data_IF_010081512563
#
_entry.id   IF_010081512563
#
_cell.length_a   1.000
_cell.length_b   1.000
_cell.length_c   1.000
_cell.angle_alpha   90.00
_cell.angle_beta   90.00
_cell.angle_gamma   90.00
#
_symmetry.space_group_name_H-M   'P 1'
#
loop_
_entity.id
_entity.type
_entity.pdbx_description
1 polymer ?
#
# COMPACT_ATOMS: atom_id res chain seq x y z
N UNK A 1 7.01 12.77 6.41
CA UNK A 1 7.62 12.38 5.16
C UNK A 1 6.75 12.26 3.91
N UNK A 2 6.04 13.56 3.78
CA UNK A 2 4.67 13.33 3.08
C UNK A 2 5.54 13.94 1.65
N UNK A 3 5.51 13.28 0.30
CA UNK A 3 5.76 13.77 -1.47
C UNK A 3 4.93 15.32 -1.13
N UNK A 4 6.39 15.70 -2.39
CA UNK A 4 5.69 17.36 -1.96
C UNK A 4 4.59 17.43 -2.59
N UNK A 5 3.73 16.47 -3.88
CA UNK A 5 2.34 17.23 -4.34
C UNK A 5 0.90 16.82 -3.48
N UNK A 6 1.68 16.05 -1.92
CA UNK A 6 0.42 15.08 -1.59
C UNK A 6 0.19 16.30 -0.34
N UNK A 7 -0.71 16.10 -0.13
CA UNK A 7 -1.60 17.15 1.00
C UNK A 7 -2.30 16.33 2.42
N UNK A 8 -1.36 15.35 2.89
CA UNK A 8 -2.12 14.62 4.06
C UNK A 8 -2.49 15.42 5.44
N UNK A 9 -3.41 15.23 6.31
CA UNK A 9 -3.39 15.88 7.29
C UNK A 9 -5.25 15.59 7.52
N UNK A 10 -5.61 16.78 8.42
CA UNK A 10 -7.21 17.23 8.39
C UNK A 10 -7.94 17.63 7.11
N UNK A 11 -8.24 16.64 6.41
CA UNK A 11 -9.22 17.23 5.00
C UNK A 11 -10.64 18.13 5.19
N UNK A 12 -11.35 17.36 6.35
CA UNK A 12 -12.68 17.92 6.73
C UNK A 12 -12.82 17.58 8.36
N UNK A 13 -13.21 18.60 8.98
CA UNK A 13 -13.58 18.36 10.58
C UNK A 13 -13.57 20.30 11.32
N UNK A 14 -13.98 20.10 12.52
CA UNK A 14 -13.92 21.42 13.51
C UNK A 14 -12.87 20.85 14.12
N UNK A 15 -11.91 21.25 15.04
CA UNK A 15 -10.71 21.40 15.67
C UNK A 15 -11.57 21.83 17.65
N UNK A 16 -12.58 22.22 17.39
CA UNK A 16 -13.34 22.27 18.95
C UNK A 16 -14.06 21.32 19.28
N UNK A 17 -14.06 19.58 18.68
CA UNK A 17 -14.70 19.16 18.70
C UNK A 17 -14.22 17.74 19.96
N UNK A 18 -14.68 16.83 20.67
CA UNK A 18 -13.98 16.09 21.22
C UNK A 18 -13.72 14.97 20.18
N UNK A 19 -13.07 14.07 20.29
CA UNK A 19 -12.38 12.86 19.42
C UNK A 19 -13.10 11.55 20.42
N UNK A 20 -13.39 11.32 20.73
CA UNK A 20 -13.79 9.52 21.05
C UNK A 20 -13.73 8.11 19.98
N UNK A 21 -14.50 8.20 19.47
CA UNK A 21 -14.74 6.85 18.46
C UNK A 21 -13.63 7.48 17.01
N UNK A 22 -13.08 6.36 17.20
CA UNK A 22 -11.90 6.33 15.51
C UNK A 22 -12.28 5.31 15.02
N UNK A 23 -12.25 5.74 13.19
CA UNK A 23 -12.37 4.80 12.74
C UNK A 23 -11.55 4.72 11.76
N UNK A 24 -10.54 3.51 11.01
CA UNK A 24 -10.10 3.50 9.55
C UNK A 24 -10.57 2.99 8.43
N UNK A 25 -10.38 3.51 7.40
CA UNK A 25 -10.20 2.48 5.85
C UNK A 25 -9.65 2.86 4.76
N UNK A 26 -9.52 2.33 4.06
CA UNK A 26 -8.71 2.62 3.09
C UNK A 26 -8.83 3.99 2.41
N UNK A 27 -10.25 3.71 1.79
CA UNK A 27 -10.81 5.21 0.92
C UNK A 27 -12.11 5.64 2.07
N UNK A 28 -12.09 7.05 1.23
CA UNK A 28 -13.12 7.69 1.93
C UNK A 28 -14.05 7.66 0.56
N UNK A 29 -14.71 6.54 0.43
CA UNK A 29 -16.19 6.19 -0.45
C UNK A 29 -17.58 6.46 0.44
N UNK A 30 -18.24 7.25 -0.30
CA UNK A 30 -19.73 7.43 0.18
C UNK A 30 -20.16 6.47 1.32
N UNK A 31 -19.97 4.96 0.93
CA UNK A 31 -20.28 3.68 1.80
C UNK A 31 -19.57 3.78 3.09
N UNK A 32 -18.39 3.94 2.89
CA UNK A 32 -17.30 4.27 4.45
C UNK A 32 -17.79 5.41 5.10
N UNK A 33 -18.12 6.15 4.61
CA UNK A 33 -18.41 7.30 4.86
C UNK A 33 -19.94 7.03 5.43
N UNK A 34 -20.71 6.80 5.02
CA UNK A 34 -22.00 6.40 5.94
C UNK A 34 -21.88 5.29 6.78
N UNK A 35 -21.10 4.57 6.47
CA UNK A 35 -20.75 3.50 7.39
C UNK A 35 -20.10 4.16 8.82
N UNK A 36 -19.24 4.73 8.75
CA UNK A 36 -18.91 5.31 9.99
C UNK A 36 -19.50 6.31 10.91
N UNK A 37 -20.75 7.66 10.03
CA UNK A 37 -21.53 8.18 10.51
C UNK A 37 -22.57 7.54 10.98
N UNK A 38 -23.24 6.06 11.17
CA UNK A 38 -24.17 5.74 11.15
C UNK A 38 -23.76 4.91 12.67
N UNK A 39 -22.04 4.31 12.48
CA UNK A 39 -21.41 3.67 13.45
C UNK A 39 -20.82 4.68 14.80
N UNK A 40 -21.35 6.32 14.54
CA UNK A 40 -21.37 7.48 15.94
C UNK A 40 -19.89 7.65 16.07
N UNK A 41 -19.26 7.39 14.27
CA UNK A 41 -17.53 7.84 14.44
C UNK A 41 -17.17 9.88 14.68
N UNK A 42 -16.22 9.84 15.55
CA UNK A 42 -15.82 11.08 15.65
C UNK A 42 -14.82 11.74 14.45
N UNK A 43 -13.87 10.87 14.50
CA UNK A 43 -12.83 10.68 13.05
C UNK A 43 -12.92 9.95 12.73
N UNK A 44 -12.43 9.75 11.25
CA UNK A 44 -12.24 9.14 10.58
C UNK A 44 -11.17 9.21 9.34
N UNK A 45 -9.92 7.87 10.05
CA UNK A 45 -8.99 8.25 9.11
C UNK A 45 -8.48 7.31 8.13
N UNK A 46 -8.09 8.01 6.65
CA UNK A 46 -7.73 6.96 5.85
C UNK A 46 -6.83 7.13 5.04
N UNK A 47 -6.61 5.84 4.19
CA UNK A 47 -5.42 5.73 3.71
C UNK A 47 -5.41 7.18 2.59
N UNK A 48 -6.08 7.03 1.52
CA UNK A 48 -6.58 7.50 0.41
C UNK A 48 -7.16 9.00 0.74
N UNK A 49 -6.92 9.87 0.36
CA UNK A 49 -7.49 11.20 0.26
C UNK A 49 -8.89 11.39 -0.43
N UNK A 50 -9.76 12.27 -0.05
CA UNK A 50 -10.91 12.73 -0.44
C UNK A 50 -10.60 13.97 -2.05
N UNK A 51 -9.69 14.62 -1.67
CA UNK A 51 -9.08 15.26 -2.74
C UNK A 51 -8.30 15.16 -2.99
N UNK A 52 -7.63 13.98 -3.91
CA UNK A 52 -6.39 13.61 -4.61
C UNK A 52 -5.95 14.81 -5.51
N UNK A 53 -6.71 15.85 -6.24
CA UNK A 53 -6.31 16.85 -6.81
C UNK A 53 -7.10 18.19 -5.91
N UNK A 54 -6.34 19.32 -5.99
CA UNK A 54 -7.07 20.75 -5.97
C UNK A 54 -8.22 20.66 -6.60
N UNK A 55 -9.43 21.37 -6.04
CA UNK A 55 -10.57 21.27 -6.45
C UNK A 55 -11.26 23.16 -6.45
N UNK A 56 -11.88 23.72 -7.01
CA UNK A 56 -12.57 24.83 -7.52
C UNK A 56 -13.82 25.28 -6.39
N UNK A 57 -14.45 23.83 -6.33
CA UNK A 57 -15.77 24.15 -5.56
C UNK A 57 -16.11 22.60 -4.54
N UNK A 58 -16.69 22.72 -3.95
CA UNK A 58 -17.64 21.92 -3.33
C UNK A 58 -18.66 22.29 -2.92
N UNK A 59 -19.08 21.39 -3.47
CA UNK A 59 -21.17 21.55 -3.76
C UNK A 59 -21.68 20.10 -3.89
N UNK A 60 -22.86 20.40 -3.82
CA UNK A 60 -23.80 18.82 -3.94
C UNK A 60 -24.10 18.47 -5.55
N UNK A 61 -22.80 19.08 -6.69
CA UNK A 61 -22.97 18.48 -8.38
C UNK A 61 -22.03 17.20 -7.93
N UNK A 62 -21.37 17.19 -6.71
CA UNK A 62 -20.42 16.23 -6.83
C UNK A 62 -20.70 15.11 -5.84
N UNK A 63 -20.20 14.10 -5.63
CA UNK A 63 -19.63 12.99 -4.22
C UNK A 63 -19.04 13.82 -3.68
N UNK A 64 -18.07 14.38 -3.85
CA UNK A 64 -16.79 14.80 -2.57
C UNK A 64 -17.49 15.46 -2.04
N UNK A 65 -18.32 16.99 -2.54
CA UNK A 65 -19.33 18.04 -1.80
C UNK A 65 -20.27 17.31 -0.87
N UNK A 66 -21.10 16.21 -1.33
CA UNK A 66 -22.17 15.41 -0.59
C UNK A 66 -21.33 14.74 0.20
N UNK A 67 -19.85 14.32 0.00
CA UNK A 67 -19.32 13.52 1.28
C UNK A 67 -18.90 14.20 2.64
N UNK A 68 -18.14 15.17 2.18
CA UNK A 68 -17.98 16.95 3.17
C UNK A 68 -19.47 17.56 3.95
N UNK A 69 -20.05 17.38 2.92
CA UNK A 69 -21.70 17.78 3.71
C UNK A 69 -22.57 17.03 4.87
N UNK A 70 -22.35 15.54 4.52
CA UNK A 70 -22.56 14.22 5.70
C UNK A 70 -21.83 14.72 6.44
N UNK A 71 -20.38 14.80 6.62
CA UNK A 71 -19.41 14.54 7.58
C UNK A 71 -19.49 15.95 8.55
N UNK A 72 -19.34 17.14 7.94
CA UNK A 72 -19.92 18.34 8.51
C UNK A 72 -21.14 18.19 9.41
N UNK A 73 -22.10 17.28 9.15
CA UNK A 73 -23.61 17.30 9.85
C UNK A 73 -23.30 16.66 10.83
N UNK A 74 -22.71 15.51 10.82
CA UNK A 74 -22.76 14.22 11.67
C UNK A 74 -21.67 14.59 12.63
N UNK A 75 -20.64 15.64 12.88
CA UNK A 75 -19.58 16.23 13.16
C UNK A 75 -18.56 15.09 13.04
N UNK A 76 -17.89 14.21 12.41
CA UNK A 76 -17.33 13.37 11.81
C UNK A 76 -16.36 14.08 11.40
N UNK A 77 -14.91 14.42 11.95
CA UNK A 77 -13.90 14.69 10.96
C UNK A 77 -13.21 13.48 9.79
N UNK A 78 -12.57 14.23 8.74
CA UNK A 78 -11.70 13.16 8.12
C UNK A 78 -10.26 13.70 8.47
N UNK A 79 -9.24 12.26 8.44
CA UNK A 79 -8.17 13.00 8.19
C UNK A 79 -7.51 11.66 7.32
N UNK A 80 -6.64 12.00 6.62
CA UNK A 80 -5.55 11.45 5.47
C UNK A 80 -4.05 11.27 6.13
N UNK A 81 -3.79 9.77 5.77
CA UNK A 81 -2.16 9.52 6.12
C UNK A 81 -2.33 9.19 4.99
N UNK A 82 -1.53 9.33 4.03
CA UNK A 82 -1.20 8.89 2.46
C UNK A 82 0.19 8.92 2.39
N UNK A 83 1.21 9.42 1.90
CA UNK A 83 2.75 9.07 1.61
C UNK A 83 3.20 9.62 2.90
N UNK A 84 2.79 9.96 3.72
CA UNK A 84 3.43 10.51 4.55
C UNK A 84 3.69 8.83 6.00
N UNK A 85 2.20 8.19 5.86
CA UNK A 85 2.19 7.03 6.10
C UNK A 85 2.70 5.91 5.60
N UNK A 86 3.15 6.04 4.35
CA UNK A 86 3.99 4.94 3.23
C UNK A 86 5.28 5.28 3.72
N UNK A 87 5.89 6.58 4.16
CA UNK A 87 7.30 6.80 4.30
C UNK A 87 7.53 6.03 5.85
N UNK A 88 6.59 6.25 6.73
CA UNK A 88 7.17 6.21 7.72
C UNK A 88 7.07 4.74 8.90
N UNK A 89 8.00 4.73 9.83
CA UNK A 89 8.57 3.81 10.74
C UNK A 89 6.90 3.14 10.79
N UNK A 90 6.63 1.97 11.08
CA UNK A 90 5.24 1.13 11.67
C UNK A 90 4.22 1.79 10.13
N UNK A 91 4.55 1.95 9.07
CA UNK A 91 3.69 2.45 8.02
C UNK A 91 3.26 1.56 7.32
N UNK A 92 3.03 1.97 6.01
CA UNK A 92 1.83 0.68 5.34
C UNK A 92 3.17 0.12 4.51
N UNK A 93 4.57 0.60 4.02
CA UNK A 93 5.54 -0.50 3.48
C UNK A 93 5.95 -1.55 4.32
N UNK A 94 5.76 -0.86 5.84
CA UNK A 94 6.22 -1.83 6.80
C UNK A 94 5.15 -3.00 7.22
N UNK A 95 4.07 -2.57 7.51
CA UNK A 95 3.22 -3.60 7.49
C UNK A 95 2.61 -4.39 6.37
N UNK A 96 3.05 -4.01 4.91
CA UNK A 96 3.03 -5.16 4.17
C UNK A 96 4.17 -5.94 4.60
N UNK A 97 5.29 -5.69 4.44
CA UNK A 97 6.91 -6.54 4.81
C UNK A 97 6.87 -7.20 5.83
N UNK A 98 6.41 -7.07 6.93
CA UNK A 98 5.69 -8.10 7.94
C UNK A 98 4.78 -8.76 7.43
N UNK A 99 3.45 -8.60 7.19
CA UNK A 99 2.33 -9.38 6.45
C UNK A 99 2.91 -10.36 5.92
N UNK A 100 3.70 -10.29 4.72
CA UNK A 100 4.67 -11.05 4.14
C UNK A 100 5.74 -12.38 4.68
N UNK A 101 5.98 -11.62 5.81
CA UNK A 101 6.91 -12.14 7.01
C UNK A 101 8.91 -12.29 6.01
N UNK A 102 8.57 -10.99 5.77
CA UNK A 102 10.02 -10.24 5.34
C UNK A 102 11.20 -10.07 6.86
N UNK A 103 12.04 -10.59 6.88
CA UNK A 103 13.25 -10.32 7.77
C UNK A 103 14.38 -9.06 7.44
N UNK A 104 15.06 -8.28 8.21
CA UNK A 104 16.06 -7.59 7.81
C UNK A 104 15.81 -6.51 7.02
N UNK A 105 14.63 -5.84 7.54
CA UNK A 105 14.02 -4.95 6.36
C UNK A 105 14.81 -3.57 6.30
N UNK A 106 15.03 -3.00 5.06
CA UNK A 106 15.30 -1.44 4.92
C UNK A 106 14.13 -0.82 4.02
N UNK A 107 13.97 0.24 3.98
CA UNK A 107 13.72 1.43 3.08
C UNK A 107 14.06 0.73 1.79
N UNK A 108 13.30 0.43 0.60
CA UNK A 108 13.48 0.88 -0.66
C UNK A 108 13.88 2.58 -1.21
N UNK A 109 13.38 3.38 -1.08
CA UNK A 109 13.66 4.48 -1.03
C UNK A 109 13.96 5.69 0.19
N UNK A 110 14.69 4.81 0.60
CA UNK A 110 15.39 5.57 2.27
C UNK A 110 15.11 7.35 1.80
N UNK A 111 14.84 8.23 3.52
CA UNK A 111 14.71 9.15 3.24
C UNK A 111 15.22 9.62 4.62
N UNK A 112 16.32 10.49 4.12
CA UNK A 112 17.46 11.08 5.16
C UNK A 112 16.65 12.13 6.25
N UNK A 113 16.46 11.31 7.34
CA UNK A 113 16.14 12.35 8.35
C UNK A 113 17.27 12.04 9.70
N UNK A 114 18.12 12.97 10.07
CA UNK A 114 18.91 12.75 11.16
C UNK A 114 17.50 12.62 12.71
N UNK A 115 17.11 12.70 12.64
CA UNK A 115 15.96 12.92 14.25
C UNK A 115 15.14 11.77 14.60
N UNK A 116 15.28 10.88 12.99
CA UNK A 116 14.48 9.62 12.99
C UNK A 116 14.88 8.77 13.98
N UNK A 117 14.32 7.82 14.79
CA UNK A 117 14.85 6.92 15.76
C UNK A 117 14.95 5.37 14.75
N UNK A 118 14.62 5.23 13.80
CA UNK A 118 14.13 4.46 13.02
C UNK A 118 14.43 4.64 11.45
N UNK A 119 15.00 3.54 10.62
CA UNK A 119 14.53 4.20 9.60
C UNK A 119 13.75 4.37 8.39
N UNK A 120 13.25 5.57 7.84
CA UNK A 120 12.02 5.60 6.87
C UNK A 120 12.52 5.59 5.95
N UNK A 121 11.16 5.84 5.10
CA UNK A 121 11.18 5.94 3.66
C UNK A 121 10.56 4.40 3.11
N UNK A 122 9.97 5.49 1.23
CA UNK A 122 9.25 4.28 0.27
C UNK A 122 9.38 3.05 0.74
N UNK A 123 8.62 2.09 0.74
CA UNK A 123 9.03 0.65 0.26
C UNK A 123 9.35 0.25 1.31
N UNK A 124 9.56 -1.12 0.97
CA UNK A 124 10.52 -1.98 2.09
C UNK A 124 11.16 -3.02 0.89
N UNK A 125 12.76 -3.11 1.56
CA UNK A 125 13.10 -3.97 0.87
C UNK A 125 13.74 -5.43 2.06
N UNK A 126 13.38 -6.54 1.88
CA UNK A 126 13.39 -7.87 3.07
C UNK A 126 14.29 -8.86 2.44
N UNK A 127 14.30 -10.15 3.74
CA UNK A 127 14.45 -11.49 3.07
C UNK A 127 13.06 -12.64 3.49
N UNK A 128 13.11 -13.22 2.57
CA UNK A 128 12.41 -14.48 3.08
C UNK A 128 13.65 -15.22 4.33
N UNK A 129 12.55 -15.87 5.39
CA UNK A 129 13.57 -16.41 6.27
C UNK A 129 14.08 -18.11 5.77
N UNK A 130 13.61 -18.46 4.80
CA UNK A 130 13.69 -19.39 4.10
C UNK A 130 13.38 -19.31 2.57
N UNK A 131 13.90 -19.39 1.66
CA UNK A 131 13.84 -19.65 0.40
C UNK A 131 12.51 -20.32 0.09
N UNK A 132 11.80 -19.68 -0.94
CA UNK A 132 10.65 -20.62 -1.28
C UNK A 132 10.14 -20.20 -2.72
N UNK A 133 9.65 -21.40 -3.35
CA UNK A 133 9.13 -21.20 -5.05
C UNK A 133 8.23 -20.03 -4.87
N UNK A 134 8.26 -18.93 -6.20
CA UNK A 134 7.14 -18.00 -6.58
C UNK A 134 6.09 -18.27 -6.23
N UNK A 135 5.33 -19.30 -6.57
CA UNK A 135 4.13 -19.49 -6.79
C UNK A 135 3.86 -19.77 -5.05
N UNK A 136 4.61 -20.25 -3.99
CA UNK A 136 4.14 -20.50 -2.65
C UNK A 136 4.39 -18.95 -1.85
N UNK A 137 5.11 -18.13 -2.71
CA UNK A 137 5.01 -16.44 -1.72
C UNK A 137 4.23 -15.99 -2.57
N UNK A 138 3.52 -16.09 -3.75
CA UNK A 138 2.52 -15.46 -4.30
C UNK A 138 1.37 -15.56 -3.57
N UNK A 139 0.68 -17.15 -2.97
CA UNK A 139 0.14 -17.52 -2.01
C UNK A 139 -0.01 -17.09 -0.61
N UNK A 140 1.02 -17.00 -0.12
CA UNK A 140 1.62 -16.35 1.20
C UNK A 140 0.90 -14.67 1.27
N UNK A 141 1.35 -14.25 0.07
CA UNK A 141 0.72 -12.43 -0.43
C UNK A 141 -0.48 -12.31 -0.52
N UNK A 142 -1.17 -13.68 -1.13
CA UNK A 142 -2.68 -13.36 -1.29
C UNK A 142 -3.68 -13.79 -0.13
N UNK A 143 -2.96 -14.78 0.84
CA UNK A 143 -3.29 -15.04 2.22
C UNK A 143 -3.65 -14.12 3.27
N UNK A 144 -2.31 -12.91 2.92
CA UNK A 144 -2.14 -11.78 3.89
C UNK A 144 -3.28 -10.47 3.61
N UNK A 145 -3.91 -10.77 2.55
CA UNK A 145 -4.61 -9.70 1.79
C UNK A 145 -6.04 -9.53 2.39
N UNK A 146 -6.88 -9.02 2.45
CA UNK A 146 -8.40 -8.77 2.34
C UNK A 146 -8.83 -9.23 1.16
N UNK A 147 -10.49 -10.40 1.25
CA UNK A 147 -10.46 -10.41 0.24
C UNK A 147 -10.59 -9.57 -1.46
N UNK A 148 -10.39 -9.72 -2.07
CA UNK A 148 -11.19 -9.33 -3.22
C UNK A 148 -11.03 -9.83 -4.36
N UNK A 149 -12.14 -9.51 -5.46
CA UNK A 149 -12.13 -10.09 -6.96
C UNK A 149 -11.03 -10.13 -7.59
N UNK A 150 -10.23 -9.38 -7.86
CA UNK A 150 -9.37 -9.55 -8.56
C UNK A 150 -8.09 -10.12 -8.30
N UNK A 151 -7.85 -10.48 -7.26
CA UNK A 151 -6.87 -11.44 -6.53
C UNK A 151 -5.63 -11.02 -7.04
N UNK A 152 -4.16 -11.80 -6.31
CA UNK A 152 -3.14 -10.95 -7.22
C UNK A 152 -2.79 -11.52 -8.47
N UNK A 153 -2.14 -10.96 -9.32
CA UNK A 153 -1.75 -11.83 -10.79
C UNK A 153 0.14 -11.76 -10.68
N UNK A 154 0.33 -12.89 -10.80
CA UNK A 154 2.02 -13.01 -10.97
C UNK A 154 2.75 -12.78 -12.25
N UNK A 155 3.90 -12.40 -12.50
CA UNK A 155 4.98 -12.29 -13.85
C UNK A 155 6.16 -13.05 -13.42
N UNK A 156 6.39 -14.02 -14.30
CA UNK A 156 8.06 -15.02 -13.63
C UNK A 156 7.72 -15.95 -13.88
N UNK A 157 9.09 -16.93 -13.58
CA UNK A 157 9.18 -18.29 -13.69
C UNK A 157 8.36 -18.68 -11.67
N UNK A 158 7.32 -19.48 -12.11
CA UNK A 158 6.56 -19.87 -10.53
C UNK A 158 7.14 -21.02 -9.66
N UNK A 159 7.82 -21.14 -10.11
CA UNK A 159 8.86 -22.60 -10.05
C UNK A 159 10.54 -21.80 -9.65
N UNK A 160 10.86 -20.40 -9.47
CA UNK A 160 12.30 -19.81 -9.23
C UNK A 160 11.76 -20.42 -7.87
N UNK A 161 13.11 -19.92 -7.23
CA UNK A 161 13.53 -20.34 -5.78
C UNK A 161 13.58 -19.01 -6.00
N UNK A 162 13.15 -18.03 -4.64
CA UNK A 162 13.20 -16.67 -4.10
C UNK A 162 13.22 -16.13 -2.83
N UNK A 163 14.62 -15.48 -2.69
CA UNK A 163 14.67 -15.38 -0.94
C UNK A 163 14.37 -14.13 -0.67
N UNK A 164 14.96 -13.00 -2.09
CA UNK A 164 14.73 -10.84 -1.60
C UNK A 164 13.59 -10.88 -2.02
N UNK A 165 13.07 -9.82 -1.79
CA UNK A 165 11.66 -8.98 -2.07
C UNK A 165 12.03 -7.44 -1.60
N UNK A 166 11.31 -6.77 -2.70
CA UNK A 166 10.59 -5.43 -2.71
C UNK A 166 9.36 -5.65 -2.46
N UNK A 167 8.91 -4.50 -1.80
CA UNK A 167 7.43 -4.28 -1.23
C UNK A 167 7.00 -3.01 -1.20
N UNK A 168 6.42 -2.36 -2.18
CA UNK A 168 5.33 -0.88 -2.15
C UNK A 168 4.15 -1.30 -2.39
N UNK A 169 3.37 -0.90 -1.33
CA UNK A 169 1.77 -0.85 -1.49
C UNK A 169 1.60 0.44 -2.51
N UNK A 170 0.59 0.23 -2.78
CA UNK A 170 0.20 1.21 -3.98
C UNK A 170 0.82 1.03 -5.13
N UNK A 171 0.73 2.22 -5.90
CA UNK A 171 0.88 2.26 -7.62
C UNK A 171 2.77 2.34 -7.98
N UNK A 172 3.33 1.17 -8.00
CA UNK A 172 4.75 1.83 -7.73
C UNK A 172 5.57 0.67 -9.00
N UNK A 173 4.89 1.56 -10.48
CA UNK A 173 6.10 1.11 -11.72
C UNK A 173 6.61 1.98 -12.22
N UNK A 174 6.57 3.64 -10.75
CA UNK A 174 7.28 4.22 -11.06
C UNK A 174 8.80 3.88 -10.38
N UNK A 175 9.09 2.62 -9.51
CA UNK A 175 10.25 2.61 -8.65
C UNK A 175 11.28 1.30 -9.47
N UNK A 176 10.81 0.43 -10.53
CA UNK A 176 11.81 -0.40 -11.29
C UNK A 176 13.20 -0.44 -10.98
N UNK A 177 13.74 0.78 -11.40
CA UNK A 177 15.12 1.22 -11.67
C UNK A 177 15.42 1.21 -10.51
N UNK A 178 14.73 1.60 -8.78
CA UNK A 178 15.53 1.24 -7.80
C UNK A 178 14.71 0.26 -7.31
N UNK A 179 13.97 -0.83 -7.57
CA UNK A 179 14.20 -2.09 -7.78
C UNK A 179 15.01 -3.24 -8.37
N UNK A 180 15.28 -3.11 -9.69
CA UNK A 180 16.45 -3.25 -9.90
C UNK A 180 17.84 -3.36 -9.55
N UNK A 181 18.12 -1.93 -9.00
CA UNK A 181 18.82 -1.41 -8.64
C UNK A 181 19.46 -2.26 -7.18
N UNK A 182 18.32 -2.82 -6.20
CA UNK A 182 18.20 -3.25 -5.06
C UNK A 182 18.87 -4.73 -5.43
N UNK A 183 18.53 -5.66 -6.23
CA UNK A 183 18.69 -6.86 -6.94
C UNK A 183 18.00 -7.85 -6.31
N UNK A 184 16.66 -7.51 -6.22
CA UNK A 184 16.15 -8.36 -5.50
C UNK A 184 15.04 -9.20 -6.53
N UNK A 185 14.59 -10.70 -6.01
CA UNK A 185 14.18 -11.50 -6.79
C UNK A 185 12.74 -11.50 -7.07
N UNK A 186 12.29 -10.59 -6.45
CA UNK A 186 10.47 -10.22 -6.66
C UNK A 186 9.96 -8.65 -5.95
N UNK A 187 9.10 -8.30 -7.01
CA UNK A 187 8.52 -7.02 -6.77
C UNK A 187 6.84 -7.24 -6.30
N UNK A 188 6.61 -6.93 -4.89
CA UNK A 188 5.19 -6.71 -4.75
C UNK A 188 5.01 -5.46 -4.70
N UNK A 189 3.46 -5.04 -5.65
CA UNK A 189 3.23 -3.67 -5.67
C UNK A 189 2.29 -3.47 -6.37
N UNK A 190 1.39 -2.47 -6.54
CA UNK A 190 -0.16 -2.45 -6.95
C UNK A 190 -0.12 -1.53 -9.21
N UNK A 191 -1.42 -1.37 -9.26
CA UNK A 191 -1.72 -0.86 -10.69
C UNK A 191 -0.80 -1.21 -11.63
N UNK A 192 0.19 -2.16 -11.75
CA UNK A 192 1.17 -2.16 -12.89
C UNK A 192 0.50 -2.21 -14.09
N UNK A 193 0.96 -1.35 -14.95
CA UNK A 193 0.39 -1.63 -16.10
C UNK A 193 1.01 -2.29 -16.91
N UNK A 194 0.44 -2.47 -18.68
CA UNK A 194 1.12 -3.50 -19.11
C UNK A 194 2.51 -3.15 -19.98
N UNK A 195 2.91 -1.89 -20.17
CA UNK A 195 3.76 -1.64 -20.82
C UNK A 195 5.16 -1.57 -20.18
N UNK A 196 5.17 -0.51 -19.12
CA UNK A 196 6.25 -0.67 -17.64
C UNK A 196 6.32 -2.03 -17.47
N UNK A 197 5.60 -3.67 -17.36
CA UNK A 197 5.60 -4.74 -16.52
C UNK A 197 6.43 -5.31 -17.87
N UNK A 198 5.86 -5.01 -18.89
CA UNK A 198 6.79 -5.72 -20.38
C UNK A 198 7.78 -5.45 -20.30
N UNK A 199 8.13 -4.31 -20.49
CA UNK A 199 9.42 -3.51 -20.61
C UNK A 199 11.02 -4.22 -19.32
N UNK A 200 9.69 -4.00 -18.16
CA UNK A 200 10.95 -4.19 -17.16
C UNK A 200 11.49 -5.88 -16.90
N UNK A 201 10.35 -6.93 -17.20
CA UNK A 201 10.89 -8.08 -17.72
C UNK A 201 11.50 -8.70 -18.96
N UNK A 202 11.11 -7.78 -19.67
CA UNK A 202 12.39 -8.12 -21.04
C UNK A 202 13.94 -7.65 -20.59
N UNK A 203 13.89 -6.12 -19.92
CA UNK A 203 14.70 -6.13 -19.33
C UNK A 203 15.67 -6.89 -18.91
N UNK A 204 15.09 -7.65 -17.47
CA UNK A 204 15.51 -8.84 -16.90
C UNK A 204 16.04 -9.54 -17.72
N UNK A 205 15.14 -10.51 -18.69
CA UNK A 205 15.61 -11.31 -19.46
C UNK A 205 16.90 -11.07 -20.28
N UNK A 206 17.09 -10.02 -20.78
CA UNK A 206 18.45 -9.65 -21.39
C UNK A 206 19.30 -9.34 -20.32
N UNK A 207 19.25 -9.02 -19.14
CA UNK A 207 20.51 -9.08 -18.26
C UNK A 207 20.80 -10.16 -17.55
N UNK A 208 19.98 -11.13 -17.59
CA UNK A 208 20.41 -12.60 -17.23
C UNK A 208 21.01 -13.43 -18.54
N UNK A 209 20.25 -13.35 -19.52
CA UNK A 209 21.07 -13.76 -20.79
C UNK A 209 22.78 -13.20 -20.86
N UNK A 210 22.95 -12.28 -20.86
CA UNK A 210 24.35 -10.90 -20.57
C UNK A 210 25.29 -11.77 -19.76
N UNK A 211 24.49 -12.20 -18.18
CA UNK A 211 25.35 -12.67 -17.02
C UNK A 211 25.85 -14.22 -17.09
N UNK A 212 24.76 -14.63 -18.06
CA UNK A 212 25.01 -16.05 -18.84
C UNK A 212 25.75 -16.68 -19.27
N UNK A 213 26.34 -15.37 -20.56
CA UNK A 213 27.66 -15.42 -21.11
C UNK A 213 28.62 -14.93 -20.68
N UNK A 214 28.97 -14.63 -19.16
CA UNK A 214 29.92 -14.08 -18.54
C UNK A 214 29.99 -12.55 -18.77
N UNK A 215 28.68 -11.53 -19.20
CA UNK A 215 29.31 -10.39 -19.58
C UNK A 215 28.29 -9.83 -18.48
N UNK A 216 29.25 -8.73 -17.56
CA UNK A 216 28.64 -8.08 -15.98
C UNK A 216 27.64 -6.81 -16.87
N UNK A 217 26.27 -7.34 -16.01
CA UNK A 217 24.86 -6.57 -16.64
C UNK A 217 24.02 -7.05 -15.69
N UNK A 218 24.17 -5.80 -15.12
CA UNK A 218 23.20 -5.37 -13.84
C UNK A 218 23.22 -5.98 -12.74
N UNK A 219 22.11 -6.66 -11.65
CA UNK A 219 23.12 -7.21 -10.73
C UNK A 219 22.65 -8.81 -10.37
N UNK A 220 22.95 -9.81 -9.95
CA UNK A 220 23.07 -11.17 -9.83
C UNK A 220 23.65 -12.14 -10.64
N UNK A 221 23.04 -13.22 -10.54
CA UNK A 221 23.46 -14.22 -11.37
C UNK A 221 22.63 -14.70 -12.25
N UNK A 222 22.79 -15.40 -13.27
CA UNK A 222 21.90 -15.60 -14.59
C UNK A 222 20.49 -15.60 -14.34
N UNK A 223 19.67 -15.98 -13.16
CA UNK A 223 18.38 -15.94 -12.98
C UNK A 223 17.66 -14.31 -13.67
N UNK A 224 16.21 -14.59 -13.91
CA UNK A 224 15.56 -13.57 -14.26
C UNK A 224 14.96 -13.04 -13.31
N UNK A 225 15.30 -11.41 -13.30
CA UNK A 225 15.13 -10.54 -11.63
C UNK A 225 15.05 -9.36 -11.93
N UNK A 226 14.24 -8.46 -11.15
CA UNK A 226 12.86 -8.78 -10.69
C UNK A 226 11.95 -9.50 -11.48
N UNK A 227 11.28 -10.58 -10.61
CA UNK A 227 10.01 -10.97 -11.01
C UNK A 227 8.96 -10.12 -10.44
N UNK A 228 7.33 -10.27 -10.57
CA UNK A 228 6.27 -9.09 -10.36
C UNK A 228 4.85 -10.13 -9.62
N UNK A 229 4.87 -9.13 -8.29
CA UNK A 229 3.33 -9.61 -7.75
C UNK A 229 2.55 -8.17 -7.92
N UNK A 230 1.67 -8.33 -8.81
CA UNK A 230 0.69 -7.29 -8.72
C UNK A 230 -0.72 -7.81 -7.52
N UNK A 231 -1.23 -6.78 -7.09
CA UNK A 231 -1.79 -6.84 -5.91
C UNK A 231 -2.77 -5.75 -5.97
N UNK A 232 -4.37 -6.01 -5.65
CA UNK A 232 -5.27 -5.02 -5.21
C UNK A 232 -4.56 -4.04 -4.31
N UNK A 233 -4.87 -2.69 -4.94
CA UNK A 233 -4.17 -1.72 -4.39
C UNK A 233 -4.52 -0.98 -2.89
N UNK A 234 -6.03 -0.93 -2.71
CA UNK A 234 -6.50 -0.94 -1.13
C UNK A 234 -6.04 -1.85 -0.08
N UNK A 235 -6.27 -3.04 -0.93
CA UNK A 235 -6.43 -4.28 0.08
C UNK A 235 -4.65 -4.38 0.25
N UNK A 236 -3.89 -4.52 -0.09
CA UNK A 236 -2.66 -4.40 0.34
C UNK A 236 -2.10 -3.00 1.27
N UNK A 237 -2.64 -2.00 1.00
CA UNK A 237 -2.82 -0.47 2.20
C UNK A 237 -3.55 -0.80 2.97
N UNK A 238 -4.02 -1.45 2.70
CA UNK A 238 -5.15 -1.43 4.50
C UNK A 238 -4.76 -2.49 5.43
N UNK A 239 -3.93 -3.37 5.10
CA UNK A 239 -2.56 -3.46 5.93
C UNK A 239 -2.30 -3.12 7.20
N UNK A 240 -1.61 -1.45 7.22
CA UNK A 240 -1.22 -0.99 8.00
C UNK A 240 -1.86 -0.64 9.08
N UNK A 241 -3.30 -0.84 8.99
CA UNK A 241 -4.93 -0.62 10.02
C UNK A 241 -4.45 -1.38 11.41
N UNK A 242 -4.02 -2.43 10.74
CA UNK A 242 -3.42 -3.74 12.06
C UNK A 242 -2.49 -2.91 13.17
N UNK A 243 -0.98 -2.01 12.94
CA UNK A 243 -0.71 -1.02 13.58
C UNK A 243 -0.94 0.50 13.88
N UNK A 244 -2.20 0.92 13.06
CA UNK A 244 -2.64 2.26 13.33
C UNK A 244 -3.69 2.14 14.56
N UNK A 245 -4.33 1.05 14.00
CA UNK A 245 -5.38 0.61 15.51
C UNK A 245 -4.44 0.19 17.11
N UNK A 246 -3.53 0.26 17.10
CA UNK A 246 -2.58 -0.07 17.74
C UNK A 246 -1.86 1.46 18.26
N UNK A 247 -1.13 1.81 17.45
CA UNK A 247 -0.12 2.76 17.56
C UNK A 247 -1.47 4.14 18.11
N UNK A 248 -2.41 4.57 17.26
CA UNK A 248 -2.86 5.81 17.53
C UNK A 248 -3.36 6.11 19.04
N UNK A 249 -4.41 5.19 19.28
CA UNK A 249 -4.79 5.06 20.80
C UNK A 249 -3.76 5.17 21.82
N UNK A 250 -2.59 4.91 21.72
CA UNK A 250 -1.57 4.74 22.74
C UNK A 250 -0.96 5.85 22.56
N UNK A 251 -0.88 6.87 21.37
CA UNK A 251 -0.40 8.12 21.10
C UNK A 251 -1.27 9.21 21.74
N UNK A 252 -2.28 8.99 21.57
CA UNK A 252 -3.45 9.74 22.14
C UNK A 252 -3.64 9.93 23.66
N UNK A 253 -3.64 8.69 24.33
CA UNK A 253 -3.16 8.30 25.90
C UNK A 253 -2.13 8.85 25.96
N UNK A 254 -0.94 8.69 25.71
CA UNK A 254 0.04 9.16 26.12
C UNK A 254 0.10 10.84 26.03
N UNK A 255 -0.19 11.08 24.93
CA UNK A 255 -0.63 12.96 24.84
C UNK A 255 -1.45 13.65 25.75
N UNK A 256 -2.87 13.03 26.44
CA UNK A 256 -3.58 13.40 26.63
C UNK A 256 -4.59 12.76 27.52
N UNK A 257 -4.31 11.56 28.01
CA UNK A 257 -4.75 10.49 29.25
C UNK A 257 -5.97 9.61 29.07
N UNK A 258 -6.20 10.05 27.80
CA UNK A 258 -7.51 9.15 27.12
C UNK A 258 -7.51 8.04 26.11
N UNK A 259 -8.23 7.28 26.26
CA UNK A 259 -8.07 6.30 24.88
C UNK A 259 -9.39 6.42 24.50
N UNK A 260 -8.97 6.50 23.47
CA UNK A 260 -9.97 6.39 22.23
C UNK A 260 -10.59 5.35 21.96
N UNK A 261 -12.02 4.97 21.15
CA UNK A 261 -12.31 3.58 21.05
C UNK A 261 -12.04 3.59 19.52
N UNK A 262 -11.25 2.42 18.77
CA UNK A 262 -11.16 2.12 17.60
C UNK A 262 -11.64 1.20 17.19
N UNK A 263 -12.03 1.19 15.96
CA UNK A 263 -12.35 0.24 15.33
C UNK A 263 -11.90 0.32 13.67
N UNK A 264 -11.72 -0.81 12.80
CA UNK A 264 -11.71 -0.69 11.18
C UNK A 264 -12.72 -0.84 10.85
N UNK A 265 -13.08 -0.57 9.46
CA UNK A 265 -14.29 -0.14 8.81
C UNK A 265 -13.41 -1.06 7.53
N UNK A 266 -13.54 -2.90 7.54
CA UNK A 266 -13.15 -3.18 6.43
C UNK A 266 -13.51 -3.55 5.38
N UNK A 267 -14.60 -2.10 4.76
CA UNK A 267 -15.08 -2.32 3.77
C UNK A 267 -14.30 -2.36 2.47
N UNK A 268 -14.35 -3.99 1.49
CA UNK A 268 -13.80 -3.54 -0.19
C UNK A 268 -14.25 -2.77 -0.45
N UNK A 269 -13.53 -2.09 -0.86
CA UNK A 269 -13.22 -0.56 -1.88
C UNK A 269 -12.85 -0.98 -3.33
N UNK A 270 -12.38 -2.10 -3.64
CA UNK A 270 -11.55 -2.59 -5.25
C UNK A 270 -13.06 -2.50 -5.85
N UNK A 271 -12.47 -1.96 -6.85
CA UNK A 271 -14.14 -1.63 -7.91
C UNK A 271 -14.50 -2.63 -9.16
N UNK A 272 -13.84 -3.61 -8.90
CA UNK A 272 -13.89 -5.04 -9.67
C UNK A 272 -14.79 -5.73 -9.19
N UNK A 273 -16.01 -6.61 -9.30
CA UNK A 273 -17.18 -7.53 -9.09
C UNK A 273 -16.81 -8.78 -9.26
N UNK A 274 -15.94 -8.61 -10.58
CA UNK A 274 -16.00 -10.07 -11.27
C UNK A 274 -14.60 -10.15 -12.31
N UNK A 275 -13.86 -11.32 -11.95
CA UNK A 275 -12.76 -11.53 -12.73
C UNK A 275 -12.88 -13.25 -13.64
N UNK A 276 -12.80 -12.81 -15.52
CA UNK A 276 -13.17 -13.36 -15.88
C UNK A 276 -11.76 -14.12 -16.92
N UNK A 277 -11.17 -15.94 -16.84
CA UNK A 277 -10.19 -15.71 -17.76
C UNK A 277 -10.76 -15.32 -19.29
N UNK A 278 -9.93 -15.02 -20.15
CA UNK A 278 -10.34 -15.11 -21.94
C UNK A 278 -10.09 -16.39 -22.21
N UNK A 279 -11.21 -16.80 -22.36
CA UNK A 279 -11.23 -18.13 -23.32
C UNK A 279 -10.77 -17.95 -24.69
N UNK A 280 -9.32 -17.59 -25.18
CA UNK A 280 -8.70 -17.68 -26.19
C UNK A 280 -8.49 -18.86 -26.70
N UNK A 281 -8.50 -19.47 -27.76
CA UNK A 281 -8.28 -20.75 -28.13
C UNK A 281 -6.87 -21.08 -28.05
N UNK A 282 -6.76 -22.20 -26.92
CA UNK A 282 -5.06 -22.64 -26.75
C UNK A 282 -4.88 -22.97 -28.58
N UNK A 283 -4.21 -22.20 -28.83
CA UNK A 283 -3.40 -22.50 -30.38
C UNK A 283 -2.06 -23.78 -30.15
#
# INVERSE_FOLDING_TARGET
YAEQWDEPGLIVGDLRHDVRNIAFAADPSMAVIDQAIAGGIDLLICHHPLFFRSVHAVSGLGFRGEIVRKLNLAGCALWVGHTNADASYRGVGMAAADAFGLIEQRPLVPIEDPKAEHPVGLGRVGRLQEPIALRDFARRVADALPYTELGVQVCGDLDATIGTVAVLPGSGDSLFDEVRAAGVDVYVTSDLRHHPVTDAIEQARYEASMRAADIELGRGDATVRPMFINTPHSAIESIWFQYAMGDVPRAVSEATGDIPTVRWISMNTDPWNLVLPSCGQER
#
